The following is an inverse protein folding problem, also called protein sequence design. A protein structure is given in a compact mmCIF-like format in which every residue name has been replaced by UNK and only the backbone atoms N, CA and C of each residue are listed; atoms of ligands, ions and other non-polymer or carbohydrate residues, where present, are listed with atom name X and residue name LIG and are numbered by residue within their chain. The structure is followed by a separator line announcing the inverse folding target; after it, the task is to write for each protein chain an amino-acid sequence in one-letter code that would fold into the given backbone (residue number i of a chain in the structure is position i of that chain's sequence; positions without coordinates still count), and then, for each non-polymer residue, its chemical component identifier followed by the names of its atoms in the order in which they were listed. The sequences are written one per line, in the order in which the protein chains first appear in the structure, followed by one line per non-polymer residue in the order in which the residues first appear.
data_IF_984039668940
#
_entry.id   IF_984039668940
#
_cell.length_a   1.000
_cell.length_b   1.000
_cell.length_c   1.000
_cell.angle_alpha   90.00
_cell.angle_beta   90.00
_cell.angle_gamma   90.00
#
_symmetry.space_group_name_H-M   'P 1'
#
loop_
_entity.id
_entity.type
_entity.pdbx_description
1 polymer ?
#
# COMPACT_ATOMS: atom_id res chain seq x y z
N UNK A 1 24.15 11.75 -1.44
CA UNK A 1 24.16 9.84 -1.38
C UNK A 1 24.31 9.55 -3.30
N UNK A 2 25.20 8.44 -2.93
CA UNK A 2 25.64 8.07 -4.28
C UNK A 2 24.41 7.01 -5.21
N UNK A 3 24.75 7.64 -6.22
CA UNK A 3 23.23 6.96 -6.91
C UNK A 3 22.55 5.76 -6.86
N UNK A 4 23.72 4.93 -7.03
CA UNK A 4 23.48 3.44 -6.69
C UNK A 4 22.19 3.23 -5.23
N UNK A 5 22.63 3.86 -4.18
CA UNK A 5 22.27 3.65 -3.17
C UNK A 5 20.81 3.45 -3.34
N UNK A 6 20.23 4.79 -3.91
CA UNK A 6 19.04 5.40 -4.72
C UNK A 6 18.37 4.69 -5.04
N UNK A 7 19.12 3.91 -6.02
CA UNK A 7 18.45 3.37 -7.19
C UNK A 7 18.32 1.30 -6.28
N UNK A 8 19.00 1.60 -5.10
CA UNK A 8 18.23 0.20 -4.45
C UNK A 8 17.68 0.54 -3.47
N UNK A 9 17.54 1.57 -3.01
CA UNK A 9 15.68 1.98 -2.08
C UNK A 9 14.82 2.09 -2.93
N UNK A 10 14.97 2.68 -4.00
CA UNK A 10 13.77 2.94 -5.21
C UNK A 10 13.27 1.32 -5.58
N UNK A 11 14.27 0.60 -5.97
CA UNK A 11 14.09 -0.78 -6.25
C UNK A 11 13.33 -1.55 -5.07
N UNK A 12 14.14 -1.86 -3.90
CA UNK A 12 13.40 -2.38 -3.00
C UNK A 12 11.95 -1.96 -2.45
N UNK A 13 11.84 -0.60 -2.51
CA UNK A 13 10.29 0.08 -2.45
C UNK A 13 9.69 -0.38 -3.32
N UNK A 14 9.91 -0.42 -4.62
CA UNK A 14 8.95 -1.03 -5.62
C UNK A 14 8.78 -2.00 -5.73
N UNK A 15 9.63 -3.60 -5.45
CA UNK A 15 9.31 -4.67 -5.26
C UNK A 15 8.75 -5.13 -4.37
N UNK A 16 9.20 -4.17 -3.02
CA UNK A 16 7.55 -4.68 -1.33
C UNK A 16 6.44 -3.94 -2.05
N UNK A 17 6.16 -2.86 -2.40
CA UNK A 17 4.84 -2.62 -3.49
C UNK A 17 3.89 -3.53 -4.37
N UNK A 18 4.76 -4.30 -5.43
CA UNK A 18 4.67 -5.47 -6.22
C UNK A 18 4.26 -6.39 -5.36
N UNK A 19 5.02 -7.19 -4.51
CA UNK A 19 4.69 -8.14 -4.01
C UNK A 19 3.38 -7.98 -2.99
N UNK A 20 3.46 -6.72 -2.48
CA UNK A 20 1.92 -6.05 -1.46
C UNK A 20 0.86 -6.66 -2.54
N UNK A 21 1.06 -6.02 -3.58
CA UNK A 21 0.38 -6.19 -4.60
C UNK A 21 -0.38 -7.86 -5.36
N UNK A 22 0.50 -8.87 -5.17
CA UNK A 22 0.80 -10.02 -5.70
C UNK A 22 -0.15 -10.75 -4.50
N UNK A 23 -0.29 -9.89 -3.32
CA UNK A 23 -1.35 -10.84 -2.12
C UNK A 23 0.58 -11.41 -1.04
N UNK A 24 1.07 -11.71 -0.76
CA UNK A 24 2.22 -11.87 -0.50
C UNK A 24 2.56 -10.91 1.00
N UNK A 25 1.26 -10.41 1.56
CA UNK A 25 1.40 -9.79 2.71
C UNK A 25 2.74 -9.82 3.60
N UNK A 26 2.80 -10.60 4.17
CA UNK A 26 4.13 -11.33 4.61
C UNK A 26 5.58 -11.19 4.06
N UNK A 27 5.64 -11.34 3.19
CA UNK A 27 6.80 -10.85 2.00
C UNK A 27 7.10 -9.36 2.01
N UNK A 28 6.27 -8.41 1.87
CA UNK A 28 5.88 -6.92 1.97
C UNK A 28 6.20 -6.62 2.96
N UNK A 29 5.55 -7.19 4.45
CA UNK A 29 5.70 -6.68 5.66
C UNK A 29 7.61 -7.16 5.91
N UNK A 30 8.06 -7.85 5.53
CA UNK A 30 9.44 -8.89 6.17
C UNK A 30 10.45 -7.53 5.01
N UNK A 31 10.35 -7.36 3.33
CA UNK A 31 11.01 -6.34 2.83
C UNK A 31 11.12 -5.00 3.16
N UNK A 32 9.78 -4.62 3.74
CA UNK A 32 10.02 -3.26 4.33
C UNK A 32 10.21 -2.90 5.62
N UNK A 33 10.04 -3.78 6.63
CA UNK A 33 11.19 -3.84 7.77
C UNK A 33 12.67 -4.06 7.68
N UNK A 34 12.96 -4.77 6.08
CA UNK A 34 14.38 -4.92 6.45
C UNK A 34 14.74 -3.41 6.26
N UNK A 35 14.42 -3.07 4.75
CA UNK A 35 14.45 -1.68 4.26
C UNK A 35 14.69 -0.41 5.09
N UNK A 36 13.74 -1.00 6.40
CA UNK A 36 14.04 0.54 7.09
C UNK A 36 14.77 0.35 8.05
N UNK A 37 15.20 -1.18 8.29
CA UNK A 37 16.48 -1.37 9.04
C UNK A 37 17.69 -1.10 8.30
N UNK A 38 17.80 -1.30 7.24
CA UNK A 38 19.12 -0.96 6.63
C UNK A 38 18.89 0.66 6.29
N UNK A 39 17.64 0.98 6.07
CA UNK A 39 17.95 2.40 6.41
C UNK A 39 18.36 3.47 7.72
N UNK A 40 18.16 2.59 9.00
CA UNK A 40 18.16 3.17 10.13
C UNK A 40 19.72 2.92 10.40
N UNK A 41 20.43 1.64 9.90
CA UNK A 41 21.67 1.60 10.54
C UNK A 41 22.62 2.03 9.50
N UNK A 42 22.06 2.16 8.15
CA UNK A 42 23.61 2.53 7.28
C UNK A 42 23.15 4.37 7.20
N UNK A 43 22.10 4.92 6.57
CA UNK A 43 21.70 5.81 6.70
C UNK A 43 20.86 6.92 7.64
N UNK A 44 21.51 7.31 8.64
CA UNK A 44 21.07 7.60 10.11
C UNK A 44 19.71 9.38 10.23
N UNK A 45 21.08 10.12 9.32
CA UNK A 45 20.28 11.32 8.83
C UNK A 45 19.21 11.25 7.99
N UNK A 46 19.61 10.02 7.32
CA UNK A 46 17.70 10.42 6.43
C UNK A 46 16.53 9.34 6.57
N UNK A 47 17.19 8.70 7.86
CA UNK A 47 16.61 7.94 8.59
C UNK A 47 15.71 8.99 9.32
N UNK A 48 16.73 10.12 10.10
CA UNK A 48 15.67 11.32 10.99
C UNK A 48 15.18 11.65 10.29
N UNK A 49 15.08 12.11 8.83
CA UNK A 49 14.51 13.42 8.40
C UNK A 49 13.31 12.20 7.46
N UNK A 50 13.69 10.89 7.39
CA UNK A 50 12.27 10.53 7.05
C UNK A 50 11.21 10.03 8.34
N UNK A 51 11.71 9.78 9.70
CA UNK A 51 11.02 9.87 10.94
C UNK A 51 10.46 11.54 11.13
N UNK A 52 10.59 12.57 10.77
CA UNK A 52 10.30 13.47 11.13
C UNK A 52 8.81 13.83 10.09
N UNK A 53 9.14 13.74 8.90
CA UNK A 53 8.19 13.06 7.68
C UNK A 53 7.13 12.46 7.91
N UNK A 54 7.15 11.33 8.57
CA UNK A 54 6.68 10.21 8.79
C UNK A 54 4.68 10.51 9.22
N UNK A 55 4.64 11.52 10.27
CA UNK A 55 3.53 12.32 10.20
C UNK A 55 2.84 12.85 9.07
N UNK A 56 3.62 13.80 8.30
CA UNK A 56 2.84 14.04 7.02
C UNK A 56 2.61 13.00 5.81
N UNK A 57 3.08 11.95 6.00
CA UNK A 57 2.81 10.54 4.90
C UNK A 57 1.52 9.90 5.07
N UNK A 58 1.70 9.84 6.88
CA UNK A 58 0.33 8.71 7.75
C UNK A 58 -0.73 10.19 7.17
N UNK A 59 -0.87 11.24 7.47
CA UNK A 59 -1.55 12.28 7.20
C UNK A 59 -2.09 12.05 5.71
N UNK A 60 -1.42 12.11 4.92
CA UNK A 60 -2.01 12.50 3.67
C UNK A 60 -2.07 10.59 2.82
N UNK A 61 -1.93 9.72 3.88
CA UNK A 61 -2.43 8.24 3.28
C UNK A 61 -3.96 7.72 4.18
N UNK A 62 -3.93 8.62 5.46
CA UNK A 62 -5.28 8.60 5.50
C UNK A 62 -6.56 9.07 4.72
N UNK A 63 -5.93 10.37 3.94
CA UNK A 63 -6.76 11.02 3.30
C UNK A 63 -6.89 10.04 1.70
N UNK A 64 -6.03 9.64 1.21
CA UNK A 64 -6.39 8.74 0.18
C UNK A 64 -6.83 7.20 0.79
N UNK A 65 -6.57 6.87 1.81
CA UNK A 65 -7.47 5.31 2.18
C UNK A 65 -8.98 5.68 2.33
N UNK A 66 -9.32 7.24 2.56
CA UNK A 66 -10.49 7.83 2.95
C UNK A 66 -11.38 7.75 1.39
N UNK A 67 -10.53 8.29 0.39
CA UNK A 67 -10.83 8.33 -1.23
C UNK A 67 -11.01 6.83 -1.69
N UNK A 68 -10.35 5.93 -1.17
CA UNK A 68 -10.22 4.69 -1.84
C UNK A 68 -11.46 3.75 -1.41
N UNK A 69 -11.50 3.73 0.28
CA UNK A 69 -13.07 3.80 0.97
C UNK A 69 -14.36 3.92 0.13
N UNK A 70 -14.06 5.69 -0.12
CA UNK A 70 -15.42 5.71 -0.65
C UNK A 70 -15.45 5.05 -2.11
N UNK A 71 -14.30 5.55 -2.60
CA UNK A 71 -14.80 4.50 -4.19
C UNK A 71 -15.02 2.87 -3.31
N UNK A 72 -14.40 2.35 -3.35
CA UNK A 72 -14.99 0.82 -2.98
C UNK A 72 -16.37 0.96 -2.28
N UNK A 73 -16.95 1.26 -1.37
CA UNK A 73 -18.14 1.10 -0.91
C UNK A 73 -18.85 1.76 -2.21
N UNK A 74 -19.08 2.39 -3.26
CA UNK A 74 -20.14 2.40 -4.15
C UNK A 74 -19.51 1.31 -5.39
N UNK A 75 -18.58 0.79 -5.49
CA UNK A 75 -18.19 -0.76 -6.03
C UNK A 75 -18.64 -1.53 -5.75
N UNK A 76 -18.58 -1.88 -4.33
CA UNK A 76 -19.62 -2.75 -3.01
C UNK A 76 -21.44 -2.75 -3.56
N UNK A 77 -21.83 -1.88 -3.52
CA UNK A 77 -23.34 -1.11 -3.73
C UNK A 77 -23.79 -1.64 -4.88
N UNK A 78 -23.03 -1.22 -6.03
CA UNK A 78 -23.25 -1.27 -7.30
C UNK A 78 -22.78 -2.81 -7.89
N UNK A 79 -21.91 -3.51 -7.06
CA UNK A 79 -22.14 -4.86 -7.21
C UNK A 79 -23.39 -5.53 -6.24
N UNK A 80 -23.72 -5.25 -5.08
CA UNK A 80 -24.77 -5.64 -4.66
C UNK A 80 -25.61 -6.19 -5.28
N UNK A 81 -26.25 -4.47 -5.79
CA UNK A 81 -27.44 -4.83 -7.12
C UNK A 81 -27.47 -5.01 -8.11
N UNK A 82 -26.20 -5.36 -8.68
CA UNK A 82 -26.15 -6.68 -9.69
C UNK A 82 -26.25 -7.41 -9.25
N UNK A 83 -25.76 -7.89 -8.21
CA UNK A 83 -25.75 -9.23 -7.23
C UNK A 83 -27.12 -9.84 -6.98
N UNK A 84 -28.03 -8.97 -6.26
CA UNK A 84 -29.23 -9.32 -6.40
C UNK A 84 -30.19 -9.26 -7.42
N UNK A 85 -30.06 -8.94 -8.42
CA UNK A 85 -30.96 -8.72 -9.98
C UNK A 85 -30.45 -9.69 -10.30
N UNK A 86 -29.35 -10.67 -10.25
CA UNK A 86 -28.90 -11.70 -11.16
C UNK A 86 -29.38 -12.60 -10.20
N UNK A 87 -29.38 -12.85 -8.64
CA UNK A 87 -30.32 -13.81 -8.33
C UNK A 87 -31.60 -13.56 -8.15
N UNK A 88 -32.46 -12.84 -7.96
CA UNK A 88 -33.67 -12.71 -8.57
C UNK A 88 -34.50 -13.15 -9.86
N UNK A 89 -33.30 -13.12 -10.90
CA UNK A 89 -33.45 -13.86 -12.40
C UNK A 89 -33.37 -15.25 -12.26
N UNK A 90 -32.42 -15.91 -11.26
CA UNK A 90 -32.23 -17.22 -10.60
C UNK A 90 -33.29 -17.77 -10.16
N UNK A 91 -33.88 -17.62 -9.62
CA UNK A 91 -34.76 -17.67 -8.66
C UNK A 91 -36.34 -17.74 -9.13
N UNK A 92 -36.67 -16.94 -10.33
CA UNK A 92 -37.63 -16.41 -11.07
C UNK A 92 -37.75 -17.82 -12.53
N UNK A 93 -36.68 -18.63 -12.77
CA UNK A 93 -36.41 -19.57 -14.09
C UNK A 93 -36.49 -21.04 -13.21
#
# INVERSE_FOLDING_TARGET
MENWKRALLAGSAGASVILLLKGKRAAGILFGGISLATLASEYPDEFADFREKLPDYVERGTHFLDVVTRVGERIAEASESRSLAWYEALLRG
#
